data_IF_552804970776
#
_entry.id   IF_552804970776
#
_cell.length_a   1.000
_cell.length_b   1.000
_cell.length_c   1.000
_cell.angle_alpha   90.00
_cell.angle_beta   90.00
_cell.angle_gamma   90.00
#
_symmetry.space_group_name_H-M   'P 1'
#
loop_
_entity.id
_entity.type
_entity.pdbx_description
1 polymer ?
#
# COMPACT_ATOMS: atom_id res chain seq x y z
N UNK A 1 3.68 -11.73 -16.91
CA UNK A 1 3.42 -12.61 -15.55
C UNK A 1 4.46 -11.56 -14.88
N UNK A 2 3.66 -10.69 -13.75
CA UNK A 2 4.70 -10.48 -12.80
C UNK A 2 4.93 -11.51 -11.82
N UNK A 3 6.50 -11.95 -11.25
CA UNK A 3 6.63 -12.86 -10.53
C UNK A 3 5.74 -12.92 -9.01
N UNK A 4 5.99 -13.52 -7.91
CA UNK A 4 6.07 -13.21 -6.51
C UNK A 4 6.96 -11.94 -6.33
N UNK A 5 8.25 -12.03 -6.43
CA UNK A 5 9.67 -11.23 -6.19
C UNK A 5 8.94 -9.51 -6.13
N UNK A 6 8.49 -9.87 -7.69
CA UNK A 6 8.44 -8.54 -7.72
C UNK A 6 7.10 -7.99 -7.77
N UNK A 7 5.90 -8.75 -7.29
CA UNK A 7 4.60 -8.27 -6.23
C UNK A 7 4.93 -7.76 -5.37
N UNK A 8 5.86 -8.97 -4.32
CA UNK A 8 6.45 -7.95 -3.18
C UNK A 8 7.38 -7.05 -3.03
N UNK A 9 8.10 -6.73 -3.91
CA UNK A 9 8.78 -5.77 -4.37
C UNK A 9 8.35 -4.73 -4.40
N UNK A 10 7.09 -4.24 -5.18
CA UNK A 10 6.37 -3.35 -5.35
C UNK A 10 4.95 -3.06 -3.95
N UNK A 11 4.64 -3.77 -3.10
CA UNK A 11 4.16 -3.23 -2.00
C UNK A 11 4.84 -3.16 -1.33
N UNK A 12 6.40 -3.87 -1.34
CA UNK A 12 6.92 -3.29 -0.13
C UNK A 12 8.13 -1.39 -0.43
N UNK A 13 7.77 -1.08 -1.45
CA UNK A 13 7.86 -0.32 -2.17
C UNK A 13 6.53 1.20 -1.47
N UNK A 14 5.60 0.69 -2.03
CA UNK A 14 4.65 1.71 -2.01
C UNK A 14 4.07 1.50 -0.13
N UNK A 15 4.65 0.67 0.44
CA UNK A 15 5.04 0.62 2.16
C UNK A 15 6.02 2.00 2.57
N UNK A 16 7.20 1.94 2.26
CA UNK A 16 8.23 2.80 1.93
C UNK A 16 7.51 4.37 1.77
N UNK A 17 7.11 4.19 0.65
CA UNK A 17 6.36 5.43 0.75
C UNK A 17 5.45 6.39 1.83
N UNK A 18 4.63 5.42 1.89
CA UNK A 18 3.73 5.37 2.94
C UNK A 18 4.29 6.38 4.23
N UNK A 19 5.09 5.32 4.37
CA UNK A 19 5.95 5.58 5.85
C UNK A 19 6.70 6.61 5.89
N UNK A 20 7.15 7.28 4.50
CA UNK A 20 7.93 8.34 4.57
C UNK A 20 6.83 9.77 4.21
N UNK A 21 5.18 9.49 3.53
CA UNK A 21 4.45 10.61 4.29
C UNK A 21 3.88 10.23 5.78
N UNK A 22 4.08 9.55 6.00
CA UNK A 22 3.57 9.81 7.50
C UNK A 22 4.55 10.52 8.09
N UNK A 23 6.05 10.43 8.06
CA UNK A 23 6.56 11.00 8.60
C UNK A 23 6.98 12.44 8.64
N UNK A 24 6.92 12.86 7.49
CA UNK A 24 6.67 14.07 6.73
C UNK A 24 4.99 14.56 7.71
N UNK A 25 3.93 13.71 7.83
CA UNK A 25 3.21 14.45 8.56
C UNK A 25 2.71 14.88 9.77
N UNK A 26 3.80 13.68 10.75
CA UNK A 26 4.59 13.81 12.13
C UNK A 26 5.25 15.30 12.57
N UNK A 27 6.14 15.41 11.14
CA UNK A 27 7.25 16.44 11.38
C UNK A 27 6.66 17.99 11.30
N UNK A 28 5.28 18.11 9.87
CA UNK A 28 4.92 18.85 9.66
C UNK A 28 3.34 19.84 10.54
N UNK A 29 3.27 18.89 11.62
CA UNK A 29 1.89 18.97 12.07
C UNK A 29 1.93 20.11 13.76
N UNK A 30 1.66 21.39 12.49
CA UNK A 30 0.92 22.50 13.65
C UNK A 30 -0.37 22.31 13.87
N UNK A 31 -0.74 22.72 14.85
CA UNK A 31 -2.32 22.73 15.56
C UNK A 31 -3.33 22.84 14.40
N UNK A 32 -3.36 23.07 13.24
CA UNK A 32 -4.45 23.23 11.91
C UNK A 32 -4.35 22.00 11.01
N UNK A 33 -5.41 22.07 10.77
CA UNK A 33 -6.30 21.05 9.58
C UNK A 33 -5.94 20.89 8.41
N UNK A 34 -4.38 21.39 8.01
CA UNK A 34 -3.72 20.63 7.07
C UNK A 34 -3.34 18.99 7.44
N UNK A 35 -3.23 18.80 8.37
CA UNK A 35 -2.90 17.61 8.70
C UNK A 35 -4.01 16.58 8.06
N UNK A 36 -5.34 16.81 8.47
CA UNK A 36 -6.62 15.93 7.99
C UNK A 36 -6.53 15.76 6.43
N UNK A 37 -5.93 16.56 5.62
CA UNK A 37 -5.81 16.10 4.37
C UNK A 37 -4.69 15.44 4.00
N UNK A 38 -3.14 15.83 4.43
CA UNK A 38 -2.67 14.73 4.13
C UNK A 38 -2.38 13.10 4.99
N UNK A 39 -3.32 13.24 5.88
CA UNK A 39 -3.62 12.04 6.68
C UNK A 39 -4.62 11.56 6.03
N UNK A 40 -5.95 12.03 5.38
CA UNK A 40 -6.66 11.22 4.48
C UNK A 40 -5.91 10.44 3.52
N UNK A 41 -4.85 11.32 2.76
CA UNK A 41 -4.43 10.97 1.43
C UNK A 41 -3.28 9.66 2.14
N UNK A 42 -2.71 9.59 3.29
CA UNK A 42 -2.28 8.43 3.60
C UNK A 42 -3.15 7.39 3.74
N UNK A 43 -4.06 7.26 4.51
CA UNK A 43 -5.12 6.33 4.53
C UNK A 43 -5.39 5.50 3.64
N UNK A 44 -5.54 6.56 1.88
CA UNK A 44 -6.23 5.80 0.79
C UNK A 44 -5.11 5.51 0.25
N UNK A 45 -4.12 5.95 0.44
CA UNK A 45 -2.74 5.07 -0.01
C UNK A 45 -2.28 4.08 0.65
N UNK A 46 -2.73 3.74 1.84
CA UNK A 46 -2.34 2.32 2.21
C UNK A 46 -3.49 1.65 2.37
N UNK A 47 -4.69 1.76 2.15
CA UNK A 47 -6.11 0.81 1.50
C UNK A 47 -5.91 0.24 0.15
N UNK A 48 -5.10 1.29 -0.82
CA UNK A 48 -4.94 0.76 -1.75
C UNK A 48 -3.74 0.08 -2.05
N UNK A 49 -2.76 -0.16 -1.30
CA UNK A 49 -1.69 -0.96 -1.10
C UNK A 49 -2.08 -2.50 -0.78
N UNK A 50 -2.68 -1.83 0.20
CA UNK A 50 -3.42 -3.74 0.78
C UNK A 50 -4.24 -3.80 0.11
N UNK A 51 -5.53 -3.35 -0.79
CA UNK A 51 -6.41 -3.93 -2.23
C UNK A 51 -5.23 -4.47 -2.98
N UNK A 52 -4.32 -3.83 -3.34
CA UNK A 52 -3.05 -4.47 -4.12
C UNK A 52 -2.83 -5.59 -3.66
N UNK A 53 -2.65 -6.17 -2.12
CA UNK A 53 -1.26 -6.95 -1.49
C UNK A 53 -2.94 -8.30 -2.26
N UNK A 54 -4.41 -7.88 -1.71
CA UNK A 54 -5.34 -9.16 -1.72
C UNK A 54 -4.93 -9.50 -3.56
N UNK A 55 -5.17 -8.71 -4.40
CA UNK A 55 -5.65 -8.68 -5.41
C UNK A 55 -4.13 -9.90 -6.16
N UNK A 56 -3.26 -9.34 -5.77
CA UNK A 56 -1.78 -10.43 -6.40
C UNK A 56 -2.21 -11.70 -5.32
N UNK A 57 -2.64 -11.66 -4.22
CA UNK A 57 -2.76 -13.19 -3.49
C UNK A 57 -4.16 -14.25 -4.15
N UNK A 58 -5.18 -13.16 -4.61
CA UNK A 58 -6.51 -13.72 -5.40
C UNK A 58 -6.07 -14.18 -6.53
N UNK A 59 -5.16 -13.85 -7.30
CA UNK A 59 -4.10 -14.39 -8.81
C UNK A 59 -3.26 -15.44 -8.46
N UNK A 60 -2.89 -16.06 -7.01
CA UNK A 60 -2.00 -16.94 -6.67
C UNK A 60 -3.33 -18.04 -6.44
N UNK A 61 -4.35 -17.55 -5.92
CA UNK A 61 -5.37 -18.72 -5.33
C UNK A 61 -6.02 -19.52 -6.18
N UNK A 62 -6.49 -18.95 -7.52
CA UNK A 62 -6.96 -19.38 -8.33
C UNK A 62 -6.35 -19.79 -9.60
N UNK A 63 -4.78 -20.27 -9.29
CA UNK A 63 -4.15 -21.02 -10.27
C UNK A 63 -3.57 -22.26 -9.05
N UNK A 64 -4.58 -22.11 -8.46
CA UNK A 64 -4.32 -23.47 -7.44
C UNK A 64 -5.30 -24.75 -7.93
N UNK A 65 -6.59 -24.27 -8.19
CA UNK A 65 -7.62 -24.88 -8.97
C UNK A 65 -7.41 -25.59 -10.05
N UNK A 66 -6.49 -25.07 -11.09
CA UNK A 66 -6.48 -25.21 -12.56
C UNK A 66 -5.65 -26.54 -12.60
N UNK A 67 -4.93 -26.72 -11.62
CA UNK A 67 -3.94 -27.87 -11.64
C UNK A 67 -4.70 -29.49 -11.37
N UNK A 68 -5.86 -29.77 -10.46
CA UNK A 68 -6.29 -30.30 -10.30
C UNK A 68 -7.44 -31.59 -10.95
#
# INVERSE_FOLDING_TARGET
MKTPINMLETIAAELVENTSLLEFIFQNSPDNGEIDNHLCCLIRSMQKTSDKAYEYINQYDFKGEVNK
#
